data_IF_252463620840
#
_entry.id   IF_252463620840
#
_cell.length_a   1.000
_cell.length_b   1.000
_cell.length_c   1.000
_cell.angle_alpha   90.00
_cell.angle_beta   90.00
_cell.angle_gamma   90.00
#
_symmetry.space_group_name_H-M   'P 1'
#
loop_
_entity.id
_entity.type
_entity.pdbx_description
1 polymer ?
#
# COMPACT_ATOMS: atom_id res chain seq x y z
N UNK A 1 12.43 -16.63 1.63
CA UNK A 1 12.24 -16.15 0.49
C UNK A 1 11.30 -16.34 -0.72
N UNK A 2 10.22 -15.56 -1.37
CA UNK A 2 9.22 -15.98 -1.79
C UNK A 2 9.78 -16.56 -3.49
N UNK A 3 10.79 -16.35 -4.15
CA UNK A 3 11.22 -16.53 -5.34
C UNK A 3 11.05 -15.67 -6.42
N UNK A 4 10.63 -14.48 -6.38
CA UNK A 4 9.77 -13.50 -7.45
C UNK A 4 10.75 -13.17 -8.27
N UNK A 5 11.07 -13.36 -9.59
CA UNK A 5 11.62 -13.12 -10.63
C UNK A 5 12.80 -12.05 -10.32
N UNK A 6 13.77 -11.44 -10.79
CA UNK A 6 13.86 -10.13 -10.79
C UNK A 6 13.61 -8.81 -11.60
N UNK A 7 13.49 -8.42 -11.39
CA UNK A 7 12.77 -7.30 -11.69
C UNK A 7 11.34 -6.85 -11.51
N UNK A 8 10.74 -8.33 -11.27
CA UNK A 8 9.45 -8.43 -11.30
C UNK A 8 8.44 -7.96 -10.05
N UNK A 9 9.43 -7.90 -8.76
CA UNK A 9 8.68 -7.44 -7.57
C UNK A 9 7.33 -6.59 -7.82
N UNK A 10 6.31 -6.44 -7.19
CA UNK A 10 5.15 -5.31 -7.42
C UNK A 10 4.84 -5.45 -5.19
N UNK A 11 4.64 -4.15 -5.29
CA UNK A 11 4.11 -3.52 -4.23
C UNK A 11 2.74 -3.06 -4.06
N UNK A 12 1.85 -3.02 -3.41
CA UNK A 12 0.32 -2.71 -3.52
C UNK A 12 0.58 -1.67 -2.63
N UNK A 13 -0.29 -0.71 -2.75
CA UNK A 13 -0.32 0.56 -1.62
C UNK A 13 -1.95 0.80 -1.69
N UNK A 14 -2.33 1.49 -0.69
CA UNK A 14 -3.82 2.04 -0.47
C UNK A 14 -4.01 3.19 -1.36
N UNK A 15 -5.24 3.21 -1.95
CA UNK A 15 -5.01 4.71 -2.39
C UNK A 15 -5.23 5.58 -1.66
N UNK A 16 -5.79 6.79 -1.58
CA UNK A 16 -5.06 8.11 -0.59
C UNK A 16 -4.06 8.32 0.04
N UNK A 17 -2.90 7.19 -0.28
CA UNK A 17 -1.65 6.81 0.76
C UNK A 17 -0.80 8.29 0.89
N UNK A 18 0.15 8.74 1.59
CA UNK A 18 0.71 9.41 2.10
C UNK A 18 2.13 9.36 2.57
N UNK A 19 3.47 8.72 2.28
CA UNK A 19 4.40 8.36 2.99
C UNK A 19 5.71 8.94 2.18
N UNK A 20 5.56 10.31 1.81
CA UNK A 20 6.59 10.96 1.31
C UNK A 20 6.44 11.91 0.21
N UNK A 21 7.82 12.43 -0.40
CA UNK A 21 7.95 13.56 -1.70
C UNK A 21 9.18 13.11 -2.71
N UNK A 22 9.66 11.50 -2.21
CA UNK A 22 10.37 11.01 -2.95
C UNK A 22 9.94 10.36 -4.43
N UNK A 23 10.78 10.76 -5.80
CA UNK A 23 10.23 9.37 -6.71
C UNK A 23 9.33 8.58 -6.26
N UNK A 24 10.03 7.33 -5.56
CA UNK A 24 9.33 6.07 -4.90
C UNK A 24 8.44 6.67 -4.17
N UNK A 25 7.40 7.43 -3.45
CA UNK A 25 6.64 7.56 -2.79
C UNK A 25 5.65 8.45 -4.04
N UNK A 26 5.94 9.15 -4.67
CA UNK A 26 4.71 9.91 -5.66
C UNK A 26 4.79 8.91 -6.70
N UNK A 27 5.34 8.22 -7.19
CA UNK A 27 5.15 7.00 -8.34
C UNK A 27 3.99 5.96 -7.15
N UNK A 28 3.60 6.19 -6.15
CA UNK A 28 3.04 5.31 -5.56
C UNK A 28 1.08 5.79 -5.20
N UNK A 29 1.61 7.10 -5.21
CA UNK A 29 0.32 8.30 -4.87
C UNK A 29 -0.74 8.21 -6.46
N UNK A 30 -1.79 8.47 -4.97
CA UNK A 30 -2.98 8.70 -6.13
C UNK A 30 -3.98 9.94 -5.82
N UNK A 31 -2.73 10.91 -5.54
CA UNK A 31 -2.88 12.53 -5.38
C UNK A 31 -2.34 13.28 -6.47
N UNK A 32 -3.17 13.74 -7.78
CA UNK A 32 -2.64 14.32 -8.96
C UNK A 32 -2.05 15.39 -8.45
N UNK A 33 -1.98 16.16 -8.03
CA UNK A 33 -0.91 17.41 -6.80
C UNK A 33 0.53 16.94 -6.65
N UNK A 34 0.52 15.20 -6.54
CA UNK A 34 1.67 15.04 -5.79
C UNK A 34 2.48 14.33 -7.63
N UNK A 35 1.99 13.66 -8.25
CA UNK A 35 2.34 13.43 -9.54
C UNK A 35 2.43 14.01 -10.69
N UNK A 36 1.46 15.06 -10.70
CA UNK A 36 1.28 15.50 -12.33
C UNK A 36 2.77 16.46 -12.62
N UNK A 37 3.46 15.97 -13.71
CA UNK A 37 4.09 16.87 -14.64
C UNK A 37 5.36 16.40 -13.70
N UNK A 38 5.50 14.87 -12.96
CA UNK A 38 7.13 14.57 -11.72
C UNK A 38 7.09 13.33 -12.59
N UNK A 39 6.80 12.63 -13.81
CA UNK A 39 7.16 11.67 -13.99
C UNK A 39 8.59 11.86 -14.88
N UNK A 40 8.79 10.76 -15.58
CA UNK A 40 8.54 9.47 -15.57
C UNK A 40 8.84 8.66 -13.70
N UNK A 41 7.63 7.58 -13.72
CA UNK A 41 7.71 7.30 -12.72
C UNK A 41 8.47 5.89 -12.28
N UNK A 42 8.66 5.55 -11.10
CA UNK A 42 9.19 4.17 -11.02
C UNK A 42 7.82 2.75 -11.37
N UNK A 43 8.18 2.14 -12.30
CA UNK A 43 7.46 0.40 -11.73
C UNK A 43 7.05 -0.20 -10.62
N UNK A 44 5.80 -0.96 -10.97
CA UNK A 44 5.83 -2.04 -9.63
C UNK A 44 5.23 -1.42 -8.65
N UNK A 45 4.94 -0.35 -8.74
CA UNK A 45 3.69 0.04 -7.79
C UNK A 45 2.33 -0.30 -8.16
N UNK A 46 1.34 -0.72 -7.48
CA UNK A 46 -0.45 -1.07 -7.79
C UNK A 46 -0.93 -0.17 -6.54
N UNK A 47 -2.21 0.03 -7.07
CA UNK A 47 -3.01 1.16 -6.17
C UNK A 47 -4.31 0.34 -5.70
N UNK A 48 -4.79 -0.19 -4.71
CA UNK A 48 -6.35 -0.41 -4.64
C UNK A 48 -6.50 0.43 -3.38
N UNK A 49 -8.05 0.45 -3.23
CA UNK A 49 -9.16 1.13 -2.35
C UNK A 49 -8.52 1.08 -1.33
N UNK A 50 -8.65 2.11 -0.25
CA UNK A 50 -8.43 2.06 1.15
C UNK A 50 -9.66 1.41 1.53
N UNK A 51 -9.78 0.27 2.51
CA UNK A 51 -10.76 -0.63 3.25
C UNK A 51 -11.50 -1.41 2.47
N UNK A 52 -10.90 -1.78 1.42
CA UNK A 52 -11.74 -2.66 0.96
C UNK A 52 -10.58 -4.20 0.60
N UNK A 53 -10.88 -5.28 1.59
CA UNK A 53 -10.11 -6.36 1.52
C UNK A 53 -10.11 -7.03 -0.09
N UNK A 54 -11.49 -7.40 -0.28
CA UNK A 54 -11.46 -7.74 -1.51
C UNK A 54 -10.88 -7.37 -2.82
N UNK A 55 -10.49 -6.27 -3.12
CA UNK A 55 -9.95 -5.87 -4.25
C UNK A 55 -8.03 -6.01 -3.87
N UNK A 56 -8.09 -5.78 -2.73
CA UNK A 56 -6.46 -6.61 -1.78
C UNK A 56 -6.47 -8.06 -2.10
N UNK A 57 -7.17 -8.72 -1.98
CA UNK A 57 -7.18 -9.95 -2.28
C UNK A 57 -6.72 -10.57 -3.53
N UNK A 58 -7.49 -9.75 -4.85
CA UNK A 58 -7.45 -9.78 -5.95
C UNK A 58 -5.96 -9.48 -6.30
N UNK A 59 -5.26 -8.87 -5.97
CA UNK A 59 -3.99 -8.00 -6.44
C UNK A 59 -2.90 -9.00 -5.47
N UNK A 60 -3.18 -9.33 -4.39
CA UNK A 60 -2.21 -10.77 -3.69
C UNK A 60 -2.53 -11.92 -4.43
N UNK A 61 -3.43 -12.25 -4.88
CA UNK A 61 -3.25 -13.83 -5.95
C UNK A 61 -1.98 -13.47 -6.72
N UNK A 62 -1.65 -11.95 -7.57
CA UNK A 62 -0.29 -12.65 -8.26
C UNK A 62 0.64 -12.71 -7.29
N UNK A 63 1.81 -13.64 -7.84
CA UNK A 63 2.84 -14.54 -7.17
C UNK A 63 4.09 -13.46 -6.58
N UNK A 64 4.06 -12.30 -7.97
CA UNK A 64 4.97 -11.41 -7.27
C UNK A 64 4.57 -10.25 -6.89
N UNK A 65 3.53 -10.30 -6.26
CA UNK A 65 3.04 -9.49 -5.25
C UNK A 65 4.42 -9.85 -3.78
N UNK A 66 5.28 -8.39 -3.82
CA UNK A 66 5.74 -9.02 -2.42
C UNK A 66 5.80 -8.16 -1.33
N UNK A 67 4.76 -7.29 -1.28
CA UNK A 67 4.35 -6.11 -0.20
C UNK A 67 3.19 -5.69 0.06
N UNK A 68 2.52 -5.13 0.68
CA UNK A 68 1.39 -4.15 0.68
C UNK A 68 1.25 -3.47 1.73
N UNK A 69 2.09 -1.85 1.52
CA UNK A 69 2.13 -0.99 2.43
C UNK A 69 0.42 -0.06 2.91
N UNK A 70 0.08 0.13 4.30
CA UNK A 70 -0.89 0.82 4.34
C UNK A 70 -0.87 1.39 5.83
N UNK A 71 -1.34 2.76 5.99
CA UNK A 71 -1.71 3.51 7.11
C UNK A 71 -3.04 2.87 7.57
N UNK A 72 -2.60 2.38 9.24
CA UNK A 72 -3.86 2.07 9.61
C UNK A 72 -5.09 3.05 10.28
N UNK A 73 -4.76 4.70 9.84
CA UNK A 73 -5.21 5.61 9.94
C UNK A 73 -4.65 6.51 8.89
N UNK A 74 -5.44 6.74 7.64
CA UNK A 74 -4.85 7.70 6.33
C UNK A 74 -4.97 9.22 7.64
N UNK A 75 -3.80 9.95 7.54
CA UNK A 75 -4.18 11.77 8.15
C UNK A 75 -4.34 12.65 6.96
N UNK A 76 -3.05 12.23 6.03
CA UNK A 76 -2.77 13.24 5.10
C UNK A 76 -3.82 13.52 4.28
N UNK A 77 -4.83 12.58 3.57
CA UNK A 77 -6.23 12.58 2.55
C UNK A 77 -7.09 13.19 3.56
N UNK A 78 -7.29 13.40 4.95
CA UNK A 78 -8.22 13.50 5.51
C UNK A 78 -8.26 12.42 6.76
N UNK A 79 -9.00 12.63 7.77
CA UNK A 79 -8.69 11.27 8.94
C UNK A 79 -9.66 10.69 7.95
N UNK A 80 -8.98 9.10 7.81
CA UNK A 80 -9.83 8.10 7.24
C UNK A 80 -9.68 7.19 8.31
N UNK A 81 -10.65 6.52 9.16
CA UNK A 81 -10.21 5.46 9.86
C UNK A 81 -11.16 4.42 9.21
N UNK A 82 -10.52 2.91 8.89
CA UNK A 82 -11.14 1.83 8.46
C UNK A 82 -12.20 1.48 9.25
N UNK A 83 -13.20 0.43 8.31
CA UNK A 83 -14.43 -0.47 9.04
C UNK A 83 -13.45 -1.13 10.13
N UNK A 84 -13.84 -1.66 11.39
CA UNK A 84 -13.55 -2.68 12.00
C UNK A 84 -13.31 -4.24 11.77
N UNK A 85 -12.30 -4.57 12.07
CA UNK A 85 -11.71 -5.83 11.31
C UNK A 85 -10.71 -5.71 10.15
N UNK A 86 -10.76 -4.44 9.85
CA UNK A 86 -9.87 -4.49 8.08
C UNK A 86 -8.78 -4.71 8.56
N UNK A 87 -7.87 -4.36 9.29
CA UNK A 87 -6.21 -4.58 9.36
C UNK A 87 -6.58 -5.70 9.70
N UNK A 88 -7.12 -6.69 10.51
CA UNK A 88 -7.29 -7.46 10.89
C UNK A 88 -7.38 -8.47 9.60
N UNK A 89 -7.94 -8.79 8.48
CA UNK A 89 -8.47 -8.63 7.64
C UNK A 89 -6.95 -8.77 6.13
N UNK A 90 -6.10 -7.54 6.58
CA UNK A 90 -5.41 -7.24 6.05
C UNK A 90 -4.28 -8.03 6.16
N UNK A 91 -3.92 -8.66 7.74
CA UNK A 91 -2.65 -9.17 8.44
C UNK A 91 -3.30 -10.68 7.63
N UNK A 92 -4.72 -11.34 7.81
CA UNK A 92 -4.88 -12.54 7.48
C UNK A 92 -4.16 -12.75 5.99
N UNK A 93 -4.84 -11.82 5.19
CA UNK A 93 -4.66 -12.35 3.73
C UNK A 93 -2.99 -12.08 3.34
N UNK A 94 -2.15 -10.99 3.82
CA UNK A 94 -1.19 -11.08 3.66
C UNK A 94 0.30 -12.17 4.35
N UNK A 95 -0.32 -12.84 5.40
CA UNK A 95 -0.24 -14.00 5.66
C UNK A 95 -0.32 -15.65 4.83
N UNK A 96 -1.96 -15.57 4.48
CA UNK A 96 -2.20 -16.43 3.48
C UNK A 96 -1.32 -16.68 2.49
N UNK A 97 -1.50 -15.55 1.72
CA UNK A 97 -0.65 -15.17 0.36
C UNK A 97 0.92 -14.74 -0.09
N UNK A 98 1.66 -15.33 1.24
CA UNK A 98 3.12 -14.91 2.41
C UNK A 98 3.68 -13.64 1.27
N UNK A 99 2.38 -12.32 1.57
CA UNK A 99 3.07 -11.08 1.56
C UNK A 99 3.27 -10.46 2.41
N UNK A 100 4.52 -9.69 2.90
CA UNK A 100 5.06 -8.18 3.30
C UNK A 100 3.78 -8.20 3.68
N UNK A 101 3.24 -7.26 5.04
CA UNK A 101 2.61 -6.17 5.46
C UNK A 101 3.20 -4.71 5.88
N UNK A 102 3.11 -3.71 5.93
CA UNK A 102 4.13 -2.56 5.93
C UNK A 102 3.13 -1.28 6.78
N UNK A 103 2.86 -1.49 8.31
CA UNK A 103 1.89 -0.46 8.41
C UNK A 103 2.25 0.53 8.88
N UNK A 104 2.32 1.70 7.64
CA UNK A 104 3.02 3.06 8.31
C UNK A 104 2.42 3.82 9.33
N UNK A 105 3.08 3.08 10.64
CA UNK A 105 2.37 4.23 11.53
C UNK A 105 3.07 5.39 12.35
N UNK A 106 3.67 6.38 10.93
CA UNK A 106 3.97 7.48 11.27
C UNK A 106 3.50 8.58 12.01
N UNK A 107 2.19 8.67 11.68
CA UNK A 107 0.98 9.58 12.09
C UNK A 107 0.14 8.61 13.28
N UNK A 108 0.55 7.29 13.33
CA UNK A 108 -1.05 6.37 14.42
C UNK A 108 0.15 5.90 15.35
N UNK A 109 1.83 5.92 14.97
CA UNK A 109 2.42 5.16 16.14
C UNK A 109 2.98 5.89 17.07
N UNK A 110 4.35 5.27 17.87
CA UNK A 110 5.06 6.19 18.64
C UNK A 110 4.42 7.07 19.92
N UNK A 111 3.29 6.32 20.39
CA UNK A 111 2.96 6.80 21.44
C UNK A 111 1.77 8.40 21.45
N UNK A 112 1.50 7.95 19.88
CA UNK A 112 0.61 9.34 19.39
C UNK A 112 -1.15 8.83 19.75
#
# INVERSE_FOLDING_TARGET
>A
MKGIPANQAKTIFAENNFWGRTLAAVSSSSDPSAYNDYGPFMPGFVSVPYNNLAALEEELKDPNTAAFMVEPIQGEAGVFVPDEGYLKGVRQLCTKHNVLWIADEVQTGLCR
#
